data_IF_176743220371
#
_entry.id   IF_176743220371
#
_cell.length_a   1.000
_cell.length_b   1.000
_cell.length_c   1.000
_cell.angle_alpha   90.00
_cell.angle_beta   90.00
_cell.angle_gamma   90.00
#
_symmetry.space_group_name_H-M   'P 1'
#
loop_
_entity.id
_entity.type
_entity.pdbx_description
1 polymer ?
#
# COMPACT_ATOMS: atom_id res chain seq x y z
N UNK A 1 -4.35 44.75 3.83
CA UNK A 1 -3.25 44.00 4.05
C UNK A 1 -3.49 43.06 3.84
N UNK A 2 -3.03 42.01 2.81
CA UNK A 2 -3.87 40.02 2.68
C UNK A 2 -3.06 39.24 3.62
N UNK A 3 -3.67 38.05 3.84
CA UNK A 3 -3.42 36.73 4.02
C UNK A 3 -4.01 36.45 4.82
N UNK A 4 -5.57 35.72 4.39
CA UNK A 4 -5.48 34.82 3.44
C UNK A 4 -6.07 33.48 4.92
N UNK A 5 -6.61 33.19 3.96
CA UNK A 5 -7.25 31.49 5.07
C UNK A 5 -6.84 30.61 4.27
N UNK A 6 -6.15 29.27 5.35
CA UNK A 6 -5.78 28.16 4.95
C UNK A 6 -7.09 27.18 5.33
N UNK A 7 -8.43 27.31 4.62
CA UNK A 7 -8.77 26.32 4.28
C UNK A 7 -8.74 25.35 3.08
N UNK A 8 -7.46 24.32 3.85
CA UNK A 8 -7.12 22.91 2.79
C UNK A 8 -8.16 22.43 2.21
N UNK A 9 -7.70 22.83 0.74
CA UNK A 9 -8.28 22.71 -0.49
C UNK A 9 -8.99 21.03 -0.52
N UNK A 10 -10.00 20.67 -0.43
CA UNK A 10 -10.34 19.25 -1.94
C UNK A 10 -9.87 20.23 -3.05
N UNK A 11 -8.84 19.34 -3.63
CA UNK A 11 -8.55 19.25 -5.07
C UNK A 11 -9.10 17.59 -5.62
N UNK A 12 -10.23 18.84 -6.55
CA UNK A 12 -11.21 17.40 -7.35
C UNK A 12 -9.98 17.12 -7.95
N UNK A 13 -10.02 15.22 -8.39
CA UNK A 13 -9.42 15.18 -10.14
C UNK A 13 -8.32 14.23 -9.80
N UNK A 14 -7.51 14.71 -8.22
CA UNK A 14 -6.08 13.45 -8.68
C UNK A 14 -6.44 12.57 -7.12
N UNK A 15 -6.49 11.34 -7.65
CA UNK A 15 -6.55 9.69 -7.09
C UNK A 15 -5.37 9.88 -6.37
N UNK A 16 -4.90 10.09 -5.06
CA UNK A 16 -3.29 9.82 -4.61
C UNK A 16 -3.07 8.36 -4.51
N UNK A 17 -2.45 8.19 -6.01
CA UNK A 17 -1.97 6.63 -6.07
C UNK A 17 -0.56 6.27 -4.79
N UNK A 18 -0.57 6.79 -3.45
CA UNK A 18 0.00 6.39 -2.62
C UNK A 18 -0.35 5.65 -1.70
N UNK A 19 -1.17 4.96 -1.73
CA UNK A 19 -2.11 3.74 -1.04
C UNK A 19 -1.08 3.02 -0.57
N UNK A 20 -0.30 2.54 -1.14
CA UNK A 20 0.79 1.55 -0.05
C UNK A 20 2.00 2.14 0.34
N UNK A 21 2.47 3.26 -0.20
CA UNK A 21 3.36 4.25 0.45
C UNK A 21 2.97 4.62 1.85
N UNK A 22 1.82 5.27 1.87
CA UNK A 22 1.11 5.45 3.13
C UNK A 22 1.02 4.30 4.20
N UNK A 23 0.49 3.34 3.51
CA UNK A 23 0.24 1.98 4.11
C UNK A 23 1.20 1.30 4.94
N UNK A 24 2.31 1.41 3.93
CA UNK A 24 4.06 0.97 4.92
C UNK A 24 4.47 2.12 5.55
N UNK A 25 4.21 3.11 5.88
CA UNK A 25 4.52 4.41 6.96
C UNK A 25 3.68 3.58 8.03
N UNK A 26 2.46 3.75 7.68
CA UNK A 26 1.55 2.98 8.93
C UNK A 26 2.10 1.75 10.01
N UNK A 27 2.66 0.96 9.29
CA UNK A 27 3.57 -0.03 9.75
C UNK A 27 4.92 -0.26 9.89
N UNK A 28 5.67 1.07 9.90
CA UNK A 28 6.64 1.96 10.16
C UNK A 28 6.49 2.42 11.36
N UNK A 29 6.16 3.41 11.27
CA UNK A 29 5.18 3.57 12.74
C UNK A 29 4.78 3.26 14.12
N UNK A 30 4.78 1.52 13.26
CA UNK A 30 4.06 1.07 14.44
C UNK A 30 5.67 -0.05 15.02
N UNK A 31 6.62 -0.27 14.59
CA UNK A 31 7.73 -0.69 15.01
C UNK A 31 7.70 -1.02 16.51
N UNK A 32 7.81 0.15 16.92
CA UNK A 32 7.65 -0.09 18.94
C UNK A 32 6.54 -0.76 19.53
N UNK A 33 5.99 -0.71 18.91
CA UNK A 33 4.66 -1.49 19.63
C UNK A 33 4.21 -3.08 19.29
N UNK A 34 5.27 -3.39 18.02
CA UNK A 34 5.54 -5.17 17.87
C UNK A 34 6.09 -5.22 16.63
N UNK A 35 7.65 -5.34 16.75
CA UNK A 35 8.95 -5.18 16.17
C UNK A 35 8.50 -5.94 15.12
N UNK A 36 8.23 -6.90 15.55
CA UNK A 36 8.24 -8.67 14.85
C UNK A 36 7.00 -8.54 13.45
N UNK A 37 5.85 -8.26 13.65
CA UNK A 37 4.79 -8.24 13.08
C UNK A 37 4.75 -6.94 12.03
N UNK A 38 5.57 -5.88 12.63
CA UNK A 38 5.96 -4.66 11.45
C UNK A 38 6.59 -4.84 10.57
N UNK A 39 7.95 -5.42 11.33
CA UNK A 39 8.60 -6.04 10.14
C UNK A 39 8.34 -6.85 8.89
N UNK A 40 7.25 -7.94 9.57
CA UNK A 40 7.54 -9.07 8.36
C UNK A 40 6.20 -8.30 7.67
N UNK A 41 4.98 -7.05 8.24
CA UNK A 41 4.58 -6.18 7.28
C UNK A 41 5.49 -5.71 6.37
N UNK A 42 6.39 -4.82 7.03
CA UNK A 42 7.36 -4.13 5.46
C UNK A 42 7.91 -4.70 4.60
N UNK A 43 8.37 -6.54 5.00
CA UNK A 43 8.84 -7.05 4.41
C UNK A 43 7.99 -7.94 3.04
N UNK A 44 7.12 -7.85 3.22
CA UNK A 44 5.47 -8.11 2.50
C UNK A 44 5.66 -7.13 1.73
N UNK A 45 5.57 -5.87 2.17
CA UNK A 45 5.12 -4.42 1.01
C UNK A 45 6.59 -4.83 0.04
N UNK A 46 7.79 -4.53 0.61
CA UNK A 46 9.19 -4.44 0.00
C UNK A 46 8.78 -5.59 -1.14
N UNK A 47 8.72 -6.93 -0.56
CA UNK A 47 8.33 -7.45 -1.92
C UNK A 47 7.66 -7.40 -3.00
N UNK A 48 6.67 -6.70 -2.75
CA UNK A 48 5.60 -5.95 -3.75
C UNK A 48 6.43 -5.23 -4.73
N UNK A 49 7.21 -4.43 -4.06
CA UNK A 49 7.92 -2.93 -4.61
C UNK A 49 9.20 -3.76 -5.65
N UNK A 50 9.66 -4.62 -5.20
CA UNK A 50 10.95 -5.22 -6.13
C UNK A 50 10.11 -5.90 -6.97
N UNK A 51 9.03 -6.30 -7.15
CA UNK A 51 7.94 -6.71 -8.65
C UNK A 51 7.96 -5.22 -9.24
N UNK A 52 7.60 -4.30 -8.93
CA UNK A 52 7.64 -3.32 -9.57
C UNK A 52 8.87 -2.43 -9.94
N UNK A 53 10.28 -2.67 -8.86
CA UNK A 53 11.51 -2.58 -9.78
C UNK A 53 11.91 -3.40 -11.14
N UNK A 54 11.57 -4.85 -10.98
CA UNK A 54 11.51 -5.71 -11.76
C UNK A 54 10.97 -4.92 -13.66
N UNK A 55 9.78 -4.50 -13.09
CA UNK A 55 9.06 -4.76 -14.07
C UNK A 55 9.40 -2.48 -15.22
N UNK A 56 10.14 -2.14 -14.00
CA UNK A 56 10.54 -0.65 -14.28
C UNK A 56 12.34 -1.03 -15.08
N UNK A 57 13.15 -2.40 -14.55
CA UNK A 57 14.18 -2.21 -15.34
C UNK A 57 13.94 -2.89 -16.81
N UNK A 58 12.93 -3.86 -17.02
CA UNK A 58 12.52 -4.21 -17.85
C UNK A 58 11.94 -3.45 -18.99
N UNK A 59 11.76 -2.08 -18.94
CA UNK A 59 10.82 -1.07 -19.65
C UNK A 59 9.65 -1.72 -19.97
N UNK A 60 8.94 -2.37 -18.79
CA UNK A 60 7.57 -2.99 -19.03
C UNK A 60 6.03 -1.93 -19.29
N UNK A 61 5.25 -1.76 -20.38
CA UNK A 61 4.74 -1.12 -20.13
C UNK A 61 2.72 -1.35 -20.60
N UNK A 62 2.05 -1.29 -20.54
CA UNK A 62 0.44 -1.78 -20.92
C UNK A 62 0.22 -2.49 -20.36
N UNK A 63 -0.48 -3.68 -21.00
CA UNK A 63 -0.82 -5.27 -21.24
C UNK A 63 0.52 -6.01 -20.61
N UNK A 64 1.94 -5.47 -20.68
CA UNK A 64 3.03 -6.50 -20.38
C UNK A 64 3.29 -6.00 -19.18
N UNK A 65 3.16 -4.85 -18.84
CA UNK A 65 3.07 -4.31 -17.07
C UNK A 65 1.55 -5.48 -16.21
N UNK A 66 0.63 -5.08 -16.83
CA UNK A 66 -0.29 -5.70 -16.11
C UNK A 66 -0.08 -7.09 -16.35
N UNK A 67 0.04 -8.20 -16.83
CA UNK A 67 0.11 -9.11 -17.01
C UNK A 67 1.22 -9.80 -15.67
N UNK A 68 2.82 -8.74 -15.70
CA UNK A 68 3.03 -8.99 -14.84
C UNK A 68 3.25 -8.56 -13.07
N UNK A 69 1.78 -7.54 -13.01
CA UNK A 69 1.04 -7.75 -12.09
C UNK A 69 0.44 -8.78 -11.51
N UNK A 70 -0.62 -8.51 -12.58
CA UNK A 70 -1.20 -10.43 -12.32
C UNK A 70 -0.68 -11.73 -11.73
N UNK A 71 0.61 -11.88 -12.32
CA UNK A 71 1.11 -13.35 -12.29
C UNK A 71 1.99 -13.03 -10.94
N UNK A 72 2.50 -12.01 -10.76
CA UNK A 72 3.75 -11.77 -9.54
C UNK A 72 3.40 -11.02 -8.16
N UNK A 73 2.79 -9.34 -9.10
CA UNK A 73 2.00 -8.49 -7.68
C UNK A 73 1.00 -9.48 -6.77
N UNK A 74 -0.07 -10.01 -7.55
CA UNK A 74 -1.45 -10.22 -7.17
C UNK A 74 -0.97 -10.99 -5.81
N UNK A 75 -0.51 -12.29 -6.14
CA UNK A 75 -0.16 -13.56 -5.18
C UNK A 75 0.32 -12.82 -3.65
N UNK A 76 0.87 -12.00 -3.94
CA UNK A 76 2.04 -10.83 -2.57
C UNK A 76 0.88 -10.27 -2.23
N UNK A 77 0.22 -9.55 -2.58
CA UNK A 77 -1.29 -8.46 -2.31
C UNK A 77 -2.26 -9.14 -1.48
N UNK A 78 -2.41 -10.72 -2.54
CA UNK A 78 -3.57 -11.45 -1.73
C UNK A 78 -3.07 -12.11 -0.48
N UNK A 79 -1.57 -12.99 -0.25
CA UNK A 79 -0.82 -13.21 1.01
C UNK A 79 -1.24 -12.18 2.17
N UNK A 80 -0.30 -10.81 1.58
CA UNK A 80 -0.63 -9.90 2.47
C UNK A 80 -1.88 -9.30 3.39
N UNK A 81 -2.78 -9.12 2.25
CA UNK A 81 -4.59 -9.47 3.32
C UNK A 81 -4.64 -10.44 4.06
N UNK A 82 -4.66 -11.75 3.27
CA UNK A 82 -4.48 -12.87 4.33
C UNK A 82 -4.33 -12.38 5.59
N UNK A 83 -3.17 -12.44 5.89
CA UNK A 83 -1.85 -12.14 6.68
C UNK A 83 -2.74 -11.26 7.91
N UNK A 84 -3.04 -10.35 7.41
CA UNK A 84 -3.83 -8.64 7.89
C UNK A 84 -4.78 -9.10 8.56
N UNK A 85 -5.69 -10.38 7.99
CA UNK A 85 -7.21 -11.14 8.65
C UNK A 85 -6.38 -11.32 9.80
N UNK A 86 -5.72 -12.21 9.61
CA UNK A 86 -5.13 -13.73 10.33
C UNK A 86 -4.49 -12.97 11.74
N UNK A 87 -3.71 -12.01 11.69
CA UNK A 87 -3.43 -10.87 12.91
C UNK A 87 -3.87 -11.00 13.92
N UNK A 88 -5.29 -10.10 13.14
CA UNK A 88 -6.72 -10.06 14.47
C UNK A 88 -6.33 -8.46 14.93
N UNK A 89 -7.61 -7.61 15.03
CA UNK A 89 -7.63 -6.39 15.28
C UNK A 89 -7.46 -5.60 16.68
N UNK A 90 -7.29 -6.68 17.55
CA UNK A 90 -7.30 -6.17 19.82
C UNK A 90 -6.22 -5.98 20.20
N UNK A 91 -6.21 -5.57 21.13
CA UNK A 91 -6.41 -4.28 21.16
C UNK A 91 -5.70 -3.16 20.79
N UNK A 92 -6.15 -1.61 20.53
CA UNK A 92 -5.77 -0.41 20.46
C UNK A 92 -4.20 -0.29 20.68
N UNK A 93 -3.41 -0.88 19.86
CA UNK A 93 -2.20 -0.38 19.88
C UNK A 93 -2.04 0.43 17.76
N UNK A 94 -0.75 0.83 18.52
CA UNK A 94 -0.34 1.51 16.60
C UNK A 94 -0.27 0.08 15.63
N UNK A 95 0.03 -1.07 15.88
CA UNK A 95 -0.10 -2.22 14.92
C UNK A 95 -1.44 -2.13 14.49
N UNK A 96 -2.29 -2.35 15.50
CA UNK A 96 -3.86 -2.62 15.09
C UNK A 96 -4.66 -1.75 14.71
N UNK A 97 -3.87 -0.36 14.76
CA UNK A 97 -4.60 0.68 13.77
C UNK A 97 -3.91 0.94 12.38
N UNK A 98 -2.60 0.54 12.15
CA UNK A 98 -2.04 0.02 10.33
C UNK A 98 -3.09 -0.93 9.80
N UNK A 99 -2.83 -2.39 10.79
CA UNK A 99 -4.00 -3.19 10.11
C UNK A 99 -5.59 -3.08 9.85
N UNK A 100 -5.62 -2.51 10.71
CA UNK A 100 -7.33 -1.81 10.02
C UNK A 100 -7.41 -1.07 9.06
N UNK A 101 -6.01 -0.16 9.01
CA UNK A 101 -5.96 1.16 8.25
C UNK A 101 -5.64 0.41 6.68
N UNK A 102 -5.18 -0.65 6.88
CA UNK A 102 -5.08 -1.52 5.49
C UNK A 102 -6.02 -2.16 4.82
N UNK A 103 -6.67 -3.11 5.72
CA UNK A 103 -7.69 -3.40 5.45
C UNK A 103 -8.48 -2.90 5.09
N UNK A 104 -9.07 -1.73 5.70
CA UNK A 104 -9.81 -0.38 5.18
C UNK A 104 -9.85 -0.02 3.74
N UNK A 105 -8.33 -0.05 3.35
CA UNK A 105 -8.11 0.02 1.72
C UNK A 105 -8.00 -0.72 0.69
N UNK A 106 -8.29 -2.12 1.56
CA UNK A 106 -8.02 -3.63 0.05
C UNK A 106 -8.39 -2.94 -1.38
N UNK A 107 -9.64 -2.75 -1.51
CA UNK A 107 -9.69 -2.17 -2.83
C UNK A 107 -9.17 -1.41 -3.57
N UNK A 108 -9.05 -0.07 -2.73
CA UNK A 108 -7.73 1.05 -3.66
C UNK A 108 -6.32 0.08 -3.87
N UNK A 109 -6.18 -0.34 -2.74
CA UNK A 109 -4.78 -1.32 -3.22
C UNK A 109 -4.66 -2.27 -4.23
N UNK A 110 -5.30 -2.49 -4.49
CA UNK A 110 -5.86 -3.42 -5.52
C UNK A 110 -5.84 -2.73 -6.89
N UNK A 111 -6.12 -1.86 -7.16
CA UNK A 111 -5.88 -1.12 -7.98
C UNK A 111 -5.41 -0.95 -9.20
N UNK A 112 -3.84 -0.61 -8.82
CA UNK A 112 -2.82 -0.99 -9.76
C UNK A 112 -2.71 -2.40 -10.45
N UNK A 113 -3.42 -3.33 -10.34
CA UNK A 113 -3.18 -4.71 -10.90
C UNK A 113 -4.53 -4.37 -12.26
N UNK A 114 -4.76 -3.94 -11.92
CA UNK A 114 -6.33 -3.53 -13.39
C UNK A 114 -5.99 -2.34 -14.07
N UNK A 115 -5.22 -1.36 -13.69
CA UNK A 115 -4.83 -0.32 -14.11
C UNK A 115 -2.86 0.04 -14.12
N UNK A 116 -2.38 -0.25 -15.56
CA UNK A 116 -1.32 -0.33 -15.75
C UNK A 116 -0.43 1.31 -15.09
N UNK A 117 -1.21 2.37 -15.24
CA UNK A 117 -1.14 3.55 -15.43
C UNK A 117 -0.90 4.18 -13.80
N UNK A 118 -1.45 3.04 -13.01
CA UNK A 118 -1.72 3.42 -11.87
C UNK A 118 -0.18 3.13 -10.87
N UNK A 119 -0.12 3.91 -10.37
CA UNK A 119 1.68 3.64 -9.97
C UNK A 119 1.51 3.06 -8.11
N UNK A 120 2.56 2.61 -7.51
CA UNK A 120 2.40 2.16 -6.17
C UNK A 120 3.31 2.75 -5.02
#
# INVERSE_FOLDING_TARGET
MSKVFWTAQKTEGLTYAQCWARTRREFFESQDADPQRAAMALEMIGNLYAVEADICEQGLKGAKKQDVRLTKAKPLVEAFFTWVVDTGLLPSNPLSKALVYAHKRRAGLEVFMSDADVPI
#
